data_IF_006472606751
#
_entry.id   IF_006472606751
#
_cell.length_a   1.000
_cell.length_b   1.000
_cell.length_c   1.000
_cell.angle_alpha   90.00
_cell.angle_beta   90.00
_cell.angle_gamma   90.00
#
_symmetry.space_group_name_H-M   'P 1'
#
loop_
_entity.id
_entity.type
_entity.pdbx_description
1 polymer ?
#
# COMPACT_ATOMS: atom_id res chain seq x y z
N UNK A 1 -22.49 2.38 11.92
CA UNK A 1 -21.16 2.32 10.42
C UNK A 1 -20.30 1.57 11.56
N UNK A 2 -19.80 0.74 10.99
CA UNK A 2 -18.67 -0.32 11.46
C UNK A 2 -17.32 0.10 11.09
N UNK A 3 -16.31 0.70 12.37
CA UNK A 3 -14.70 0.66 12.72
C UNK A 3 -14.24 -0.49 12.17
N UNK A 4 -14.15 -1.32 10.63
CA UNK A 4 -13.94 -2.69 10.33
C UNK A 4 -12.77 -2.31 9.44
N UNK A 5 -11.41 -2.97 9.67
CA UNK A 5 -10.28 -2.83 8.96
C UNK A 5 -10.66 -4.09 8.29
N UNK A 6 -9.79 -4.09 6.95
CA UNK A 6 -10.51 -5.67 6.45
C UNK A 6 -8.94 -5.95 6.60
N UNK A 7 -8.94 -7.40 7.28
CA UNK A 7 -7.47 -7.96 7.14
C UNK A 7 -6.92 -8.52 6.50
N UNK A 8 -6.22 -9.06 6.49
CA UNK A 8 -5.47 -10.32 5.74
C UNK A 8 -6.16 -11.96 6.10
N UNK A 9 -6.51 -11.90 6.98
CA UNK A 9 -7.31 -13.19 7.47
C UNK A 9 -8.43 -12.80 6.34
N UNK A 10 -9.18 -12.18 6.15
CA UNK A 10 -10.82 -11.27 5.56
C UNK A 10 -10.45 -11.47 4.13
N UNK A 11 -9.43 -10.89 3.79
CA UNK A 11 -9.26 -11.66 2.35
C UNK A 11 -8.84 -12.82 1.51
N UNK A 12 -8.68 -13.62 2.64
CA UNK A 12 -8.10 -15.06 2.35
C UNK A 12 -9.35 -15.74 2.74
N UNK A 13 -10.30 -15.74 3.41
CA UNK A 13 -11.67 -16.17 3.74
C UNK A 13 -12.48 -15.57 2.12
N UNK A 14 -12.43 -14.86 1.80
CA UNK A 14 -13.10 -14.18 0.37
C UNK A 14 -12.75 -15.16 -0.82
N UNK A 15 -11.36 -14.85 -0.57
CA UNK A 15 -10.78 -15.71 -2.25
C UNK A 15 -11.27 -17.19 -1.65
N UNK A 16 -11.21 -17.78 -0.40
CA UNK A 16 -11.31 -19.49 -0.17
C UNK A 16 -12.99 -19.29 -0.73
N UNK A 17 -13.57 -18.65 -0.69
CA UNK A 17 -15.31 -18.66 -1.02
C UNK A 17 -15.58 -18.75 -2.66
N UNK A 18 -14.46 -17.74 -3.39
CA UNK A 18 -14.83 -17.25 -4.86
C UNK A 18 -13.81 -17.99 -5.02
N UNK A 19 -12.73 -18.57 -5.12
CA UNK A 19 -11.65 -19.37 -5.95
C UNK A 19 -11.74 -20.80 -5.66
N UNK A 20 -12.46 -21.31 -4.86
CA UNK A 20 -12.28 -22.07 -4.49
C UNK A 20 -11.27 -23.58 -4.20
N UNK A 21 -9.95 -22.55 -3.73
CA UNK A 21 -9.45 -22.78 -2.92
C UNK A 21 -9.48 -23.43 -2.28
N UNK A 22 -8.19 -23.96 -1.15
CA UNK A 22 -7.96 -23.88 -0.06
C UNK A 22 -7.48 -23.13 0.75
N UNK A 23 -7.80 -22.98 1.95
CA UNK A 23 -7.24 -21.94 2.74
C UNK A 23 -6.12 -21.34 2.73
N UNK A 24 -4.65 -23.31 3.04
CA UNK A 24 -3.49 -22.46 2.78
C UNK A 24 -2.99 -22.13 1.21
N UNK A 25 -3.65 -22.17 0.09
CA UNK A 25 -3.72 -22.39 -0.93
C UNK A 25 -3.50 -20.59 -0.99
N UNK A 26 -4.66 -20.04 -1.13
CA UNK A 26 -5.54 -18.91 -0.59
C UNK A 26 -4.34 -17.67 0.14
N UNK A 27 -3.98 -18.55 1.34
CA UNK A 27 -2.66 -17.54 1.86
C UNK A 27 -1.04 -17.47 1.23
N UNK A 28 -1.17 -18.65 0.66
CA UNK A 28 -0.13 -18.40 0.27
C UNK A 28 0.08 -17.55 -1.21
N UNK A 29 -0.82 -17.53 -1.84
CA UNK A 29 -0.85 -16.84 -3.22
C UNK A 29 -0.91 -15.42 -2.71
N UNK A 30 -1.91 -15.26 -1.78
CA UNK A 30 -1.73 -13.55 -0.98
C UNK A 30 -0.44 -13.15 -0.79
N UNK A 31 0.31 -14.19 -0.04
CA UNK A 31 1.66 -13.92 0.27
C UNK A 31 2.63 -13.89 -0.97
N UNK A 32 2.83 -14.49 -2.27
CA UNK A 32 3.28 -14.04 -3.16
C UNK A 32 3.11 -13.15 -3.65
N UNK A 33 1.96 -12.90 -4.12
CA UNK A 33 1.11 -11.36 -4.29
C UNK A 33 1.87 -10.04 -3.84
N UNK A 34 1.83 -10.51 -2.74
CA UNK A 34 2.35 -9.44 -2.03
C UNK A 34 4.52 -9.03 -1.94
N UNK A 35 4.73 -10.27 -2.07
CA UNK A 35 6.29 -10.38 -2.30
C UNK A 35 6.60 -9.79 -3.79
N UNK A 36 5.71 -10.01 -4.89
CA UNK A 36 5.69 -9.57 -6.04
C UNK A 36 6.05 -7.84 -6.19
N UNK A 37 4.43 -7.50 -5.46
CA UNK A 37 4.69 -6.21 -5.21
C UNK A 37 6.06 -5.59 -4.86
N UNK A 38 6.48 -5.87 -3.75
CA UNK A 38 7.37 -5.44 -3.26
C UNK A 38 8.48 -5.67 -3.64
N UNK A 39 8.97 -6.82 -4.71
CA UNK A 39 10.06 -6.85 -5.28
C UNK A 39 10.28 -6.05 -5.81
N UNK A 40 8.90 -5.88 -6.95
CA UNK A 40 9.04 -4.96 -7.99
C UNK A 40 9.03 -3.43 -7.58
N UNK A 41 8.68 -3.20 -6.24
CA UNK A 41 8.83 -1.39 -6.00
C UNK A 41 10.43 -1.38 -5.90
N UNK A 42 11.09 -2.62 -5.18
CA UNK A 42 12.61 -2.43 -5.26
C UNK A 42 13.19 -2.46 -6.79
N UNK A 43 12.84 -3.52 -7.13
CA UNK A 43 13.86 -3.32 -8.62
C UNK A 43 13.43 -1.76 -9.63
N UNK A 44 11.98 -1.90 -9.74
CA UNK A 44 11.60 -0.55 -10.31
C UNK A 44 11.45 0.59 -10.07
N UNK A 45 10.77 0.55 -8.80
CA UNK A 45 10.07 1.65 -8.29
C UNK A 45 8.90 1.82 -8.66
N UNK A 46 7.97 1.21 -9.24
CA UNK A 46 6.46 1.79 -9.65
C UNK A 46 5.80 0.63 -9.48
N UNK A 47 4.96 0.19 -9.09
CA UNK A 47 3.57 -0.87 -9.56
C UNK A 47 2.73 -0.16 -9.77
N UNK A 48 1.82 -0.66 -10.71
CA UNK A 48 0.40 0.22 -11.92
C UNK A 48 -0.20 -1.28 -11.72
N UNK A 49 -1.51 -1.00 -10.46
CA UNK A 49 -2.20 -2.03 -10.93
C UNK A 49 -3.70 -1.22 -11.24
N UNK A 50 -4.03 -1.81 -12.33
CA UNK A 50 -4.99 -1.10 -13.05
C UNK A 50 -6.47 -1.11 -12.39
N UNK A 51 -7.36 0.01 -12.09
CA UNK A 51 -8.45 -0.03 -11.68
C UNK A 51 -8.71 0.38 -10.16
N UNK A 52 -7.39 0.46 -9.29
CA UNK A 52 -6.87 0.29 -8.35
C UNK A 52 -5.61 1.45 -7.99
N UNK A 53 -4.54 1.69 -7.86
CA UNK A 53 -4.00 2.49 -8.28
C UNK A 53 -2.64 2.19 -8.69
N UNK A 54 -1.30 3.02 -8.42
CA UNK A 54 -0.49 3.17 -8.36
C UNK A 54 0.53 3.16 -6.89
N UNK A 55 1.67 2.35 -6.87
CA UNK A 55 2.65 2.17 -5.97
C UNK A 55 3.86 2.88 -6.13
N UNK A 56 4.16 3.92 -5.81
CA UNK A 56 5.79 4.80 -6.37
C UNK A 56 6.57 4.69 -5.04
N UNK A 57 7.91 4.37 -5.49
CA UNK A 57 9.05 4.84 -4.72
C UNK A 57 9.57 6.11 -4.77
N UNK A 58 9.65 7.15 -3.97
CA UNK A 58 10.50 8.03 -4.47
C UNK A 58 11.57 8.21 -3.28
N UNK A 59 12.91 8.48 -3.92
CA UNK A 59 14.25 8.85 -3.00
C UNK A 59 13.99 10.29 -2.34
N UNK A 60 13.97 10.55 -1.01
CA UNK A 60 13.89 11.67 -0.52
C UNK A 60 15.33 11.67 0.02
N UNK A 61 16.12 13.26 -0.28
CA UNK A 61 17.03 13.83 0.05
C UNK A 61 17.43 13.87 1.91
N UNK A 62 18.13 14.33 2.40
CA UNK A 62 18.57 14.55 3.21
C UNK A 62 18.41 16.26 3.42
N UNK A 63 17.77 17.07 4.81
CA UNK A 63 17.00 18.22 4.47
C UNK A 63 17.32 18.83 6.23
N UNK A 64 17.10 19.67 6.39
CA UNK A 64 17.16 20.60 7.51
C UNK A 64 15.12 20.10 8.11
N UNK A 65 15.26 19.83 8.71
CA UNK A 65 13.92 20.35 9.67
C UNK A 65 13.61 20.97 10.55
N UNK A 66 12.83 21.74 11.03
CA UNK A 66 12.57 22.50 12.63
C UNK A 66 11.54 21.82 13.33
N UNK A 67 11.60 21.74 14.78
CA UNK A 67 10.92 21.08 15.08
C UNK A 67 9.77 22.38 15.99
N UNK A 68 8.62 22.14 15.33
CA UNK A 68 7.34 23.36 15.68
C UNK A 68 7.27 24.04 17.07
N UNK A 69 7.50 23.33 18.43
CA UNK A 69 7.93 23.29 19.44
C UNK A 69 8.58 23.84 20.17
N UNK A 70 10.34 23.83 19.71
CA UNK A 70 11.32 24.17 20.16
C UNK A 70 11.98 25.60 19.06
N UNK A 71 11.70 25.32 18.18
CA UNK A 71 12.26 26.34 16.96
C UNK A 71 13.84 25.82 16.72
N UNK A 72 14.45 24.93 17.41
CA UNK A 72 15.40 23.92 17.35
C UNK A 72 15.43 22.91 15.84
N UNK A 73 16.48 23.79 14.66
CA UNK A 73 16.46 22.90 13.26
C UNK A 73 17.04 21.05 14.17
N UNK A 74 16.55 20.73 13.01
CA UNK A 74 17.04 18.94 13.32
C UNK A 74 16.90 18.28 11.85
N UNK A 75 18.29 17.30 11.69
CA UNK A 75 18.71 17.07 10.35
C UNK A 75 17.90 15.75 9.95
N UNK A 76 16.93 15.63 9.14
CA UNK A 76 15.99 14.78 8.08
C UNK A 76 17.17 13.99 7.31
N UNK A 77 17.42 12.51 7.86
CA UNK A 77 18.29 11.81 6.79
C UNK A 77 17.48 11.57 5.28
N UNK A 78 18.15 11.32 4.71
CA UNK A 78 17.86 10.87 3.33
C UNK A 78 16.95 9.62 3.40
N UNK A 79 16.54 9.27 2.55
CA UNK A 79 15.41 8.11 2.82
C UNK A 79 14.52 7.88 1.73
N UNK A 80 13.91 6.25 1.35
CA UNK A 80 13.28 5.88 0.59
C UNK A 80 12.07 5.60 0.82
N UNK A 81 11.03 6.09 0.25
CA UNK A 81 9.57 6.02 0.58
C UNK A 81 8.58 5.33 -0.41
N UNK A 82 7.52 4.60 -0.07
CA UNK A 82 7.34 4.64 -1.30
C UNK A 82 5.29 4.90 -0.73
N UNK A 83 5.13 5.79 -1.88
CA UNK A 83 3.40 6.16 -1.96
C UNK A 83 2.50 6.00 -2.88
N UNK A 84 1.06 5.96 -2.44
CA UNK A 84 0.36 4.88 -3.04
C UNK A 84 -0.55 5.75 -3.70
N UNK A 85 -0.96 6.15 -4.66
CA UNK A 85 -1.71 7.03 -5.61
C UNK A 85 -2.95 6.31 -6.35
N UNK A 86 -3.87 6.48 -5.82
CA UNK A 86 -5.13 5.90 -6.23
C UNK A 86 -5.88 6.05 -7.35
N UNK A 87 -6.58 4.84 -7.96
CA UNK A 87 -6.88 5.30 -9.64
C UNK A 87 -7.95 6.02 -9.27
N UNK A 88 -8.49 6.89 -10.60
CA UNK A 88 -9.62 7.20 -10.27
C UNK A 88 -10.97 6.74 -10.49
N UNK A 89 -10.84 5.65 -11.16
CA UNK A 89 -12.25 4.56 -10.35
C UNK A 89 -12.64 4.43 -8.94
N UNK A 90 -10.81 4.18 -8.29
CA UNK A 90 -10.89 3.81 -6.86
C UNK A 90 -11.67 5.35 -6.24
N UNK A 91 -10.95 6.32 -6.18
CA UNK A 91 -11.07 7.90 -5.67
C UNK A 91 -13.21 7.67 -6.06
N UNK A 92 -13.59 7.39 -7.44
CA UNK A 92 -14.69 7.46 -8.03
C UNK A 92 -15.71 6.70 -6.31
N UNK A 93 -15.15 5.06 -6.31
CA UNK A 93 -15.84 4.40 -5.48
C UNK A 93 -15.83 4.69 -4.02
N UNK A 94 -15.13 5.06 -3.65
CA UNK A 94 -14.74 5.60 -2.20
C UNK A 94 -15.91 6.68 -2.06
N UNK A 95 -15.21 7.87 -2.98
CA UNK A 95 -15.78 9.19 -2.72
C UNK A 95 -17.22 9.16 -3.06
N UNK A 96 -17.86 8.18 -3.85
CA UNK A 96 -19.47 7.77 -4.30
C UNK A 96 -19.92 7.62 -3.35
N UNK A 97 -20.01 7.51 -2.17
CA UNK A 97 -20.34 6.26 -0.98
C UNK A 97 -21.88 7.25 -0.25
N UNK A 98 -22.33 8.12 -0.77
CA UNK A 98 -23.08 9.07 -0.32
C UNK A 98 -24.39 8.09 -0.85
#
# INVERSE_FOLDING_TARGET
MANRTLTRAEVTDALVHEVGLTRQECSDLLDRTIDLIGEALQDTGTVKLSRFGNFVVRDKKAREGRNPKTGIGAKISARRVTTFHASPMLKNRVGSSD
#
